data_IF_300876542485
#
_entry.id   IF_300876542485
#
_cell.length_a   1.000
_cell.length_b   1.000
_cell.length_c   1.000
_cell.angle_alpha   90.00
_cell.angle_beta   90.00
_cell.angle_gamma   90.00
#
_symmetry.space_group_name_H-M   'P 1'
#
loop_
_entity.id
_entity.type
_entity.pdbx_description
1 polymer ?
#
# COMPACT_ATOMS: atom_id res chain seq x y z
N UNK A 1 6.16 -14.47 31.07
CA UNK A 1 6.84 -13.27 32.11
C UNK A 1 7.09 -11.83 31.50
N UNK A 2 6.51 -11.17 31.48
CA UNK A 2 6.56 -9.82 30.78
C UNK A 2 7.58 -8.67 31.17
N UNK A 3 8.80 -8.68 30.46
CA UNK A 3 9.95 -7.46 30.82
C UNK A 3 9.40 -6.38 30.25
N UNK A 4 8.93 -5.92 31.55
CA UNK A 4 7.86 -4.82 31.79
C UNK A 4 9.26 -3.67 31.16
N UNK A 5 10.86 -3.81 31.01
CA UNK A 5 11.96 -2.78 30.34
C UNK A 5 11.90 -2.52 29.13
N UNK A 6 10.84 -3.18 28.17
CA UNK A 6 10.81 -3.08 26.75
C UNK A 6 9.83 -1.73 26.53
N UNK A 7 8.58 -1.81 27.58
CA UNK A 7 7.79 -1.07 26.84
C UNK A 7 7.83 0.29 27.71
N UNK A 8 8.97 0.53 29.08
CA UNK A 8 9.16 1.69 29.50
C UNK A 8 10.38 2.29 28.96
N UNK A 9 10.72 1.83 27.14
CA UNK A 9 12.10 2.23 26.89
C UNK A 9 11.63 2.96 25.72
N UNK A 10 10.01 3.62 25.64
CA UNK A 10 9.20 4.36 24.87
C UNK A 10 8.56 5.75 25.42
N UNK A 11 8.98 6.14 26.63
CA UNK A 11 8.67 7.13 27.76
C UNK A 11 9.76 8.44 25.84
N UNK A 12 9.18 9.23 25.78
CA UNK A 12 9.83 10.61 24.49
C UNK A 12 10.98 10.84 24.96
N UNK A 13 11.60 11.08 26.24
CA UNK A 13 12.88 11.33 26.91
C UNK A 13 13.96 10.31 26.96
N UNK A 14 13.22 8.96 26.84
CA UNK A 14 14.26 7.60 26.71
C UNK A 14 14.34 7.76 25.15
N UNK A 15 13.63 7.54 24.23
CA UNK A 15 14.12 7.27 22.95
C UNK A 15 14.90 8.65 22.24
N UNK A 16 14.55 10.01 22.79
CA UNK A 16 16.10 10.77 22.39
C UNK A 16 17.12 10.70 22.83
N UNK A 17 17.38 10.55 23.81
CA UNK A 17 18.16 10.05 24.70
C UNK A 17 19.31 8.67 23.99
N UNK A 18 18.18 7.67 23.50
CA UNK A 18 18.74 6.30 22.78
C UNK A 18 19.04 7.10 21.46
N UNK A 19 18.68 7.82 20.96
CA UNK A 19 18.92 8.07 19.26
C UNK A 19 20.43 8.66 19.68
N UNK A 20 20.30 9.52 20.87
CA UNK A 20 21.69 10.88 20.69
C UNK A 20 22.88 10.38 20.95
N UNK A 21 22.36 8.74 22.13
CA UNK A 21 23.67 8.03 22.36
C UNK A 21 24.23 7.08 20.72
N UNK A 22 22.92 6.76 20.18
CA UNK A 22 23.51 5.60 19.21
C UNK A 22 24.00 6.69 17.70
N UNK A 23 23.79 8.17 17.65
CA UNK A 23 24.06 8.73 16.69
C UNK A 23 25.68 9.28 17.24
N UNK A 24 26.02 9.25 18.73
CA UNK A 24 27.73 9.74 19.01
C UNK A 24 28.64 8.17 18.80
N UNK A 25 27.90 6.86 18.93
CA UNK A 25 28.65 5.61 18.56
C UNK A 25 28.45 5.31 17.54
N UNK A 26 27.88 6.09 16.32
CA UNK A 26 28.41 6.04 14.95
C UNK A 26 27.17 4.57 14.01
N UNK A 27 27.98 4.38 12.96
CA UNK A 27 27.06 3.39 11.94
C UNK A 27 27.01 2.12 12.45
N UNK A 28 28.25 1.52 13.43
CA UNK A 28 28.52 0.15 13.67
C UNK A 28 27.45 -0.09 14.63
N UNK A 29 26.79 0.31 15.30
CA UNK A 29 25.32 0.32 16.46
C UNK A 29 23.89 0.45 15.73
N UNK A 30 24.05 0.50 14.06
CA UNK A 30 22.71 0.49 13.26
C UNK A 30 21.89 -1.17 13.20
N UNK A 31 22.99 -2.01 13.37
CA UNK A 31 22.08 -3.34 13.06
C UNK A 31 21.60 -3.96 14.99
N UNK A 32 21.97 -3.12 15.95
CA UNK A 32 21.53 -3.66 17.19
C UNK A 32 20.27 -2.47 17.79
N UNK A 33 20.39 -1.50 16.85
CA UNK A 33 18.94 -0.57 16.71
C UNK A 33 17.78 -1.67 16.07
N UNK A 34 18.12 -1.85 14.95
CA UNK A 34 17.05 -2.70 13.91
C UNK A 34 16.96 -3.92 14.85
N UNK A 35 17.83 -4.74 15.49
CA UNK A 35 17.39 -6.27 16.22
C UNK A 35 16.64 -5.35 17.43
N UNK A 36 16.58 -4.65 17.70
CA UNK A 36 16.16 -4.13 19.35
C UNK A 36 14.85 -3.65 18.55
N UNK A 37 14.58 -2.72 17.47
CA UNK A 37 13.49 -2.68 16.97
C UNK A 37 12.55 -4.07 17.00
N UNK A 38 13.05 -4.66 16.07
CA UNK A 38 12.52 -5.94 15.63
C UNK A 38 12.19 -6.98 17.15
N UNK A 39 12.67 -7.01 17.86
CA UNK A 39 12.26 -7.30 19.35
C UNK A 39 11.11 -6.58 20.05
N UNK A 40 10.79 -5.31 19.79
CA UNK A 40 9.30 -4.94 20.05
C UNK A 40 8.78 -4.80 18.90
N UNK A 41 8.61 -4.78 18.04
CA UNK A 41 7.20 -5.44 17.17
C UNK A 41 7.46 -6.67 16.72
N UNK A 42 8.00 -7.72 16.68
CA UNK A 42 7.57 -9.10 17.56
C UNK A 42 6.42 -9.35 18.42
N UNK A 43 6.29 -8.19 19.51
CA UNK A 43 5.09 -7.54 20.70
C UNK A 43 4.49 -6.96 19.99
N UNK A 44 4.65 -6.17 19.40
CA UNK A 44 3.33 -5.66 18.68
C UNK A 44 4.18 -5.29 17.41
N UNK A 45 3.88 -5.62 16.55
CA UNK A 45 4.09 -5.27 14.82
C UNK A 45 3.27 -3.60 14.15
N UNK A 46 2.25 -3.34 14.72
CA UNK A 46 1.94 -2.02 14.82
C UNK A 46 2.47 -0.82 15.68
N UNK A 47 3.07 -1.25 16.64
CA UNK A 47 4.17 -0.05 17.85
C UNK A 47 4.44 1.13 16.93
N UNK A 48 3.68 1.75 16.82
CA UNK A 48 4.14 3.72 16.22
C UNK A 48 5.58 4.18 16.17
N UNK A 49 6.26 4.06 17.93
CA UNK A 49 7.67 4.63 17.96
C UNK A 49 8.51 3.88 17.71
N UNK A 50 8.56 2.66 17.70
CA UNK A 50 9.26 1.26 17.15
C UNK A 50 9.46 1.54 15.66
N UNK A 51 8.21 1.72 14.99
CA UNK A 51 8.40 2.10 13.73
C UNK A 51 9.38 3.46 13.20
N UNK A 52 9.02 4.46 13.88
CA UNK A 52 9.68 5.66 13.88
C UNK A 52 11.09 5.66 14.49
N UNK A 53 11.28 4.64 15.12
CA UNK A 53 12.73 4.88 15.69
C UNK A 53 13.98 3.84 14.71
N UNK A 54 13.04 2.66 13.80
CA UNK A 54 13.36 2.41 12.93
C UNK A 54 13.90 2.71 11.71
N UNK A 55 13.32 3.67 11.28
CA UNK A 55 13.26 4.54 10.12
C UNK A 55 14.43 5.62 10.40
N UNK A 56 14.44 6.70 11.54
CA UNK A 56 15.57 7.19 11.87
C UNK A 56 17.00 6.37 12.17
N UNK A 57 16.85 5.28 12.56
CA UNK A 57 17.97 4.49 12.53
C UNK A 57 18.54 3.80 10.85
N UNK A 58 17.70 3.71 10.09
CA UNK A 58 18.18 3.71 8.65
C UNK A 58 18.90 4.54 8.45
N UNK A 59 18.19 6.14 8.44
CA UNK A 59 18.61 7.48 8.00
C UNK A 59 19.98 7.58 8.32
N UNK A 60 20.29 7.62 9.72
CA UNK A 60 21.03 8.05 10.78
C UNK A 60 22.57 7.19 10.37
N UNK A 61 22.41 6.17 10.81
CA UNK A 61 23.15 4.97 10.73
C UNK A 61 22.90 4.12 9.74
N UNK A 62 22.24 4.14 9.07
CA UNK A 62 22.33 2.73 7.35
C UNK A 62 21.76 1.38 7.58
N UNK A 63 22.54 0.53 7.33
CA UNK A 63 21.41 -1.34 7.45
C UNK A 63 20.57 -1.12 6.52
N UNK A 64 20.58 -0.63 5.44
CA UNK A 64 19.74 -1.07 3.95
C UNK A 64 19.59 -2.13 3.51
N UNK A 65 20.50 -2.67 3.87
CA UNK A 65 20.77 -4.08 3.21
C UNK A 65 19.73 -5.31 3.31
N UNK A 66 19.21 -5.44 4.11
CA UNK A 66 18.28 -6.20 4.53
C UNK A 66 16.76 -6.31 5.36
N UNK A 67 16.84 -4.65 5.04
CA UNK A 67 15.35 -3.75 5.55
C UNK A 67 14.09 -4.52 4.44
N UNK A 68 14.58 -4.56 3.46
CA UNK A 68 13.50 -5.16 1.88
C UNK A 68 13.21 -6.55 2.80
N UNK A 69 13.90 -7.83 2.90
CA UNK A 69 13.68 -8.94 3.72
C UNK A 69 13.14 -8.84 4.92
N UNK A 70 13.19 -7.99 5.67
CA UNK A 70 12.24 -7.95 7.00
C UNK A 70 11.43 -7.44 6.45
N UNK A 71 10.83 -6.51 5.90
CA UNK A 71 9.91 -5.91 5.29
C UNK A 71 9.26 -7.12 4.82
N UNK A 72 9.33 -8.19 3.96
CA UNK A 72 9.25 -9.66 3.22
C UNK A 72 8.88 -10.26 4.34
N UNK A 73 9.53 -10.98 5.28
CA UNK A 73 9.28 -11.61 6.24
C UNK A 73 7.79 -10.80 7.29
N UNK A 74 7.48 -10.01 7.16
CA UNK A 74 6.89 -8.93 7.92
C UNK A 74 5.36 -9.40 7.37
N UNK A 75 5.35 -9.34 5.89
CA UNK A 75 4.07 -9.46 4.69
C UNK A 75 3.68 -10.71 4.77
N UNK A 76 4.43 -11.36 5.17
CA UNK A 76 4.49 -13.23 5.14
C UNK A 76 3.69 -13.37 6.23
N UNK A 77 3.86 -12.93 7.14
CA UNK A 77 3.16 -13.66 8.12
C UNK A 77 2.06 -12.64 8.81
N UNK A 78 2.03 -11.62 7.77
CA UNK A 78 0.73 -10.70 8.35
C UNK A 78 0.75 -9.96 7.06
N UNK A 79 -0.28 -10.14 5.60
CA UNK A 79 -0.20 -9.28 4.53
C UNK A 79 -0.99 -7.68 5.06
N UNK A 80 -1.94 -7.97 5.65
CA UNK A 80 -2.95 -6.99 6.48
C UNK A 80 -1.77 -5.85 7.31
N UNK A 81 -1.13 -6.09 7.51
CA UNK A 81 0.53 -5.53 8.37
C UNK A 81 0.42 -3.78 7.50
N UNK A 82 -0.28 -2.78 7.82
CA UNK A 82 -0.29 -1.99 6.68
C UNK A 82 1.21 -1.10 7.13
N UNK A 83 1.92 -1.17 8.50
CA UNK A 83 3.29 -0.65 9.02
C UNK A 83 4.31 -1.19 7.98
N UNK A 84 4.05 -2.46 7.48
CA UNK A 84 5.41 -3.39 7.03
C UNK A 84 5.27 -2.76 5.03
N UNK A 85 3.89 -2.40 4.91
CA UNK A 85 3.28 -2.04 3.66
C UNK A 85 4.49 -0.68 3.18
N UNK A 86 4.05 0.28 4.23
CA UNK A 86 4.34 1.37 4.92
C UNK A 86 6.15 1.44 4.49
N UNK A 87 6.33 0.52 5.41
CA UNK A 87 8.05 0.28 5.74
C UNK A 87 8.47 0.32 4.27
N UNK A 88 7.89 -0.63 3.54
CA UNK A 88 8.80 -1.45 2.56
C UNK A 88 8.72 -0.07 1.23
N UNK A 89 7.38 0.97 1.24
CA UNK A 89 7.30 2.34 0.31
C UNK A 89 8.54 3.11 0.74
N UNK A 90 8.43 2.94 2.13
CA UNK A 90 9.99 3.78 2.73
C UNK A 90 11.14 3.82 2.65
N UNK A 91 12.03 2.41 2.27
CA UNK A 91 12.88 1.60 1.83
C UNK A 91 13.24 1.83 0.84
N UNK A 92 12.20 1.53 -0.45
CA UNK A 92 12.00 1.96 -1.87
C UNK A 92 12.16 3.36 -2.07
N UNK A 93 12.13 4.19 -1.66
CA UNK A 93 11.94 5.91 -1.83
C UNK A 93 13.17 6.32 -0.95
N UNK A 94 13.88 6.09 0.39
CA UNK A 94 14.65 6.42 0.46
C UNK A 94 15.79 6.07 0.56
N UNK A 95 16.13 4.51 0.37
CA UNK A 95 17.33 3.94 0.36
C UNK A 95 18.29 4.25 -0.47
N UNK A 96 19.53 4.80 -0.11
CA UNK A 96 20.75 5.30 -1.02
C UNK A 96 20.81 4.48 -1.92
N UNK A 97 20.60 2.84 -2.48
CA UNK A 97 21.44 2.12 -3.12
C UNK A 97 20.05 1.29 -3.75
N UNK A 98 18.88 2.03 -3.78
CA UNK A 98 17.88 1.36 -4.64
C UNK A 98 17.50 2.25 -5.72
N UNK A 99 17.94 3.67 -5.86
CA UNK A 99 17.81 4.35 -6.77
C UNK A 99 16.16 4.69 -6.71
N UNK A 100 15.39 4.53 -5.84
CA UNK A 100 13.96 5.03 -5.58
C UNK A 100 12.77 4.16 -6.67
N UNK A 101 12.02 4.63 -6.54
CA UNK A 101 10.59 4.58 -7.25
C UNK A 101 10.67 3.53 -8.71
N UNK A 102 11.60 4.47 -9.52
CA UNK A 102 11.53 4.14 -10.88
C UNK A 102 12.39 3.01 -11.43
N UNK A 103 13.10 2.51 -11.04
CA UNK A 103 14.16 1.24 -10.97
C UNK A 103 13.58 0.16 -10.22
N UNK A 104 12.81 -0.10 -9.35
CA UNK A 104 11.87 -0.89 -8.29
C UNK A 104 10.63 -0.85 -8.89
N UNK A 105 10.16 -0.31 -9.62
CA UNK A 105 8.43 -0.34 -10.11
C UNK A 105 8.43 -1.65 -10.46
N UNK A 106 8.77 -2.00 -11.30
CA UNK A 106 8.48 -3.14 -11.86
C UNK A 106 8.61 -4.53 -11.08
N UNK A 107 9.59 -4.79 -10.06
CA UNK A 107 9.53 -5.77 -9.16
C UNK A 107 8.68 -5.71 -8.05
N UNK A 108 8.08 -4.97 -7.92
CA UNK A 108 7.11 -4.03 -6.82
C UNK A 108 5.87 -4.49 -6.89
N UNK A 109 5.33 -3.87 -8.70
CA UNK A 109 4.19 -4.22 -9.24
C UNK A 109 3.73 -5.48 -8.86
N UNK A 110 5.00 -6.55 -9.83
CA UNK A 110 4.82 -7.73 -9.21
C UNK A 110 4.51 -8.67 -8.52
N UNK A 111 5.47 -8.07 -7.06
CA UNK A 111 5.41 -8.42 -5.82
C UNK A 111 3.78 -7.84 -5.13
N UNK A 112 3.32 -6.90 -5.49
CA UNK A 112 1.93 -6.08 -5.05
C UNK A 112 0.91 -7.09 -5.83
N UNK A 113 1.09 -7.70 -7.12
CA UNK A 113 0.16 -7.70 -8.03
C UNK A 113 -0.53 -9.24 -7.17
N UNK A 114 0.98 -10.06 -6.80
CA UNK A 114 0.85 -11.01 -6.24
C UNK A 114 0.23 -11.46 -5.39
N UNK A 115 0.36 -10.31 -3.97
CA UNK A 115 -0.36 -10.08 -2.78
C UNK A 115 -1.92 -9.73 -2.98
N UNK A 116 -2.00 -9.04 -4.07
CA UNK A 116 -3.60 -8.43 -4.27
C UNK A 116 -4.66 -9.83 -4.63
N UNK A 117 -3.63 -10.54 -5.85
CA UNK A 117 -4.44 -11.96 -6.34
C UNK A 117 -5.16 -12.34 -4.98
N UNK A 118 -3.64 -13.00 -4.18
CA UNK A 118 -4.05 -13.80 -3.08
C UNK A 118 -5.05 -13.40 -1.99
N UNK A 119 -5.17 -12.27 -1.83
CA UNK A 119 -6.16 -11.54 -0.31
C UNK A 119 -7.04 -10.12 -1.38
N UNK A 120 -7.64 -10.34 -2.35
CA UNK A 120 -8.11 -8.90 -2.53
C UNK A 120 -8.62 -8.10 -1.87
N UNK A 121 -9.38 -8.71 -0.90
CA UNK A 121 -9.99 -7.37 0.61
C UNK A 121 -9.05 -6.92 1.42
N UNK A 122 -7.45 -7.04 0.64
CA UNK A 122 -6.15 -6.13 1.72
C UNK A 122 -6.28 -4.81 0.62
N UNK A 123 -6.95 -3.78 1.65
CA UNK A 123 -6.69 -2.55 1.19
C UNK A 123 -5.25 -2.12 1.28
N UNK A 124 -4.43 -2.46 2.15
CA UNK A 124 -2.92 -1.87 1.81
C UNK A 124 -2.52 -2.25 1.09
N UNK A 125 -2.42 -3.47 0.07
CA UNK A 125 -1.71 -3.96 -1.22
C UNK A 125 -2.29 -3.11 -2.14
N UNK A 126 -3.96 -2.79 -2.40
CA UNK A 126 -4.34 -1.60 -3.65
C UNK A 126 -3.79 -0.26 -3.02
N UNK A 127 -3.16 0.18 -2.11
CA UNK A 127 -2.27 1.64 -1.80
C UNK A 127 -1.38 1.68 -1.87
N UNK A 128 -0.74 0.70 -1.56
CA UNK A 128 0.98 0.25 -2.42
C UNK A 128 1.14 0.11 -3.46
N UNK A 129 0.15 -0.50 -4.50
CA UNK A 129 -0.04 -0.59 -6.00
C UNK A 129 0.05 1.29 -6.83
N UNK A 130 -0.85 1.56 -5.86
CA UNK A 130 -1.12 3.09 -6.38
C UNK A 130 0.14 3.83 -5.86
N UNK A 131 0.52 4.07 -4.56
CA UNK A 131 1.78 4.72 -4.34
C UNK A 131 2.92 4.68 -5.38
N UNK A 132 3.05 3.62 -5.87
CA UNK A 132 4.61 2.92 -6.90
C UNK A 132 4.42 3.94 -7.85
N UNK A 133 3.02 4.50 -8.28
CA UNK A 133 2.99 5.57 -9.23
C UNK A 133 3.14 7.22 -8.99
N UNK A 134 3.57 7.31 -7.65
CA UNK A 134 3.00 8.61 -7.28
C UNK A 134 3.57 9.64 -8.32
N UNK A 135 3.18 10.35 -8.62
CA UNK A 135 3.83 11.55 -9.43
C UNK A 135 3.83 10.95 -10.91
N UNK A 136 3.46 10.07 -11.50
CA UNK A 136 3.66 9.29 -12.73
C UNK A 136 2.40 8.66 -13.06
N UNK A 137 0.78 9.38 -13.92
CA UNK A 137 0.42 9.34 -14.36
C UNK A 137 0.38 8.36 -15.44
N UNK A 138 1.35 9.10 -16.08
CA UNK A 138 1.26 8.25 -17.42
C UNK A 138 1.29 6.80 -16.94
N UNK A 139 2.77 6.28 -16.53
CA UNK A 139 2.81 5.13 -16.28
C UNK A 139 1.71 4.16 -15.87
N UNK A 140 1.10 4.89 -14.89
CA UNK A 140 -0.23 4.62 -13.89
C UNK A 140 -1.08 3.64 -14.70
N UNK A 141 -1.51 5.07 -16.00
CA UNK A 141 -2.74 4.58 -17.04
C UNK A 141 -2.21 3.19 -18.13
N UNK A 142 -0.93 3.34 -18.22
CA UNK A 142 -0.10 2.71 -19.58
C UNK A 142 0.40 0.89 -18.84
N UNK A 143 0.47 0.88 -17.77
CA UNK A 143 0.86 -0.05 -17.21
C UNK A 143 -0.33 -1.41 -17.21
N UNK A 144 0.16 -2.70 -18.02
CA UNK A 144 -0.93 -3.57 -18.04
C UNK A 144 -0.99 -3.82 -17.03
N UNK A 145 -0.71 -4.31 -15.90
CA UNK A 145 -0.21 -5.02 -14.80
C UNK A 145 -1.51 -4.86 -13.67
N UNK A 146 -1.61 -3.35 -13.59
CA UNK A 146 -2.80 -2.80 -12.84
C UNK A 146 -3.80 -2.94 -13.47
N UNK A 147 -4.08 -2.46 -15.46
CA UNK A 147 -5.53 -2.85 -15.28
C UNK A 147 -5.87 -4.86 -15.83
N UNK A 148 -5.03 -5.45 -15.33
CA UNK A 148 -5.17 -7.07 -15.25
C UNK A 148 -5.36 -7.08 -14.46
N UNK A 149 -5.02 -6.67 -13.48
CA UNK A 149 -4.92 -7.11 -11.90
C UNK A 149 -6.40 -6.49 -11.48
N UNK A 150 -6.81 -5.68 -12.03
CA UNK A 150 -8.51 -4.79 -11.86
C UNK A 150 -9.24 -6.10 -12.44
N UNK A 151 -9.23 -6.69 -13.77
CA UNK A 151 -10.12 -7.41 -14.32
C UNK A 151 -9.92 -8.59 -13.61
N UNK A 152 -8.82 -9.06 -13.10
CA UNK A 152 -8.48 -10.44 -12.33
C UNK A 152 -9.41 -10.32 -11.20
N UNK A 153 -9.85 -9.56 -10.57
CA UNK A 153 -10.54 -9.33 -9.51
C UNK A 153 -11.79 -9.81 -10.03
N UNK A 154 -12.26 -8.47 -10.75
CA UNK A 154 -13.98 -8.57 -11.21
C UNK A 154 -14.14 -9.67 -11.53
N UNK A 155 -13.34 -10.67 -12.21
CA UNK A 155 -14.06 -11.48 -13.16
C UNK A 155 -14.29 -12.84 -12.14
N UNK A 156 -13.61 -13.02 -10.73
CA UNK A 156 -13.90 -13.69 -9.23
C UNK A 156 -15.06 -13.48 -8.81
N UNK A 157 -15.87 -14.76 -8.34
CA UNK A 157 -17.09 -14.26 -7.50
C UNK A 157 -16.78 -14.27 -6.32
N UNK A 158 -16.20 -14.62 -5.92
CA UNK A 158 -15.95 -15.23 -4.36
C UNK A 158 -15.06 -13.99 -3.51
N UNK A 159 -15.01 -12.80 -3.97
CA UNK A 159 -14.12 -11.84 -3.31
C UNK A 159 -14.86 -10.47 -3.73
N UNK A 160 -14.37 -9.54 -2.83
CA UNK A 160 -14.37 -8.17 -2.48
C UNK A 160 -14.27 -7.35 -3.45
N UNK A 161 -14.64 -6.98 -3.93
CA UNK A 161 -14.76 -5.81 -5.79
C UNK A 161 -14.82 -4.37 -5.31
N UNK A 162 -14.77 -4.04 -3.72
CA UNK A 162 -14.95 -2.39 -3.71
C UNK A 162 -13.25 -2.02 -3.86
N UNK A 163 -11.84 -2.70 -3.49
CA UNK A 163 -10.64 -1.92 -3.99
C UNK A 163 -10.63 -1.78 -5.55
N UNK A 164 -10.63 -3.34 -6.08
CA UNK A 164 -10.74 -3.27 -7.61
C UNK A 164 -11.48 -2.21 -8.40
N UNK A 165 -12.40 -1.97 -7.82
CA UNK A 165 -13.44 -0.83 -8.65
C UNK A 165 -13.00 0.47 -8.44
N UNK A 166 -12.64 0.76 -7.10
CA UNK A 166 -12.13 2.17 -6.93
C UNK A 166 -10.72 2.18 -7.78
N UNK A 167 -10.15 1.12 -7.55
CA UNK A 167 -8.93 1.74 -8.91
C UNK A 167 -9.33 1.83 -10.17
N UNK A 168 -9.94 1.00 -10.52
CA UNK A 168 -10.53 1.15 -11.83
C UNK A 168 -11.03 2.41 -11.55
N UNK A 169 -11.55 2.98 -10.95
CA UNK A 169 -12.42 4.48 -11.10
C UNK A 169 -11.60 5.28 -11.61
N UNK A 170 -10.27 5.50 -10.02
CA UNK A 170 -9.11 6.46 -10.66
C UNK A 170 -8.45 6.40 -11.86
N UNK A 171 -8.44 5.36 -12.25
CA UNK A 171 -8.00 4.66 -14.13
C UNK A 171 -8.60 5.70 -14.99
N UNK A 172 -9.19 5.72 -14.76
CA UNK A 172 -10.81 5.81 -15.97
C UNK A 172 -11.11 7.33 -15.71
N UNK A 173 -10.50 7.95 -14.71
CA UNK A 173 -10.81 9.35 -14.08
C UNK A 173 -9.34 10.06 -14.35
N UNK A 174 -8.21 9.48 -14.57
CA UNK A 174 -6.98 9.77 -15.11
C UNK A 174 -6.45 9.77 -16.32
N UNK A 175 -7.72 8.82 -17.29
CA UNK A 175 -7.83 9.23 -18.91
C UNK A 175 -7.41 7.79 -19.42
N UNK A 176 -7.47 6.63 -18.38
CA UNK A 176 -7.62 5.19 -19.15
C UNK A 176 -9.00 5.06 -20.23
N UNK A 177 -8.55 4.50 -21.32
CA UNK A 177 -9.68 4.14 -22.31
C UNK A 177 -10.17 2.72 -22.02
N UNK A 178 -11.41 2.82 -21.91
CA UNK A 178 -11.81 1.35 -20.82
C UNK A 178 -11.79 0.34 -22.28
N UNK A 179 -11.28 -0.74 -21.91
CA UNK A 179 -11.18 -1.69 -23.07
C UNK A 179 -12.73 -2.89 -23.03
N UNK A 180 -13.81 -3.63 -24.07
CA UNK A 180 -14.38 -4.24 -23.46
C UNK A 180 -14.57 -5.36 -22.72
N UNK A 181 -13.43 -5.92 -22.20
CA UNK A 181 -13.07 -6.48 -21.52
C UNK A 181 -13.85 -6.00 -19.83
N UNK A 182 -13.35 -4.64 -19.58
CA UNK A 182 -13.35 -3.44 -18.45
C UNK A 182 -14.93 -3.16 -18.42
N UNK A 183 -15.53 -3.26 -19.35
CA UNK A 183 -17.11 -2.69 -19.85
C UNK A 183 -18.11 -3.78 -19.39
N UNK A 184 -17.64 -5.49 -19.81
CA UNK A 184 -18.32 -6.69 -19.57
C UNK A 184 -18.32 -7.00 -17.99
N UNK A 185 -16.96 -6.72 -17.71
CA UNK A 185 -16.62 -7.14 -15.77
C UNK A 185 -17.39 -6.41 -15.32
N UNK A 186 -17.23 -5.16 -15.62
CA UNK A 186 -18.10 -4.18 -14.60
C UNK A 186 -19.96 -4.76 -14.62
N UNK A 187 -20.19 -4.37 -15.96
CA UNK A 187 -21.63 -4.75 -16.55
C UNK A 187 -22.07 -6.35 -15.63
N UNK A 188 -20.99 -7.19 -15.78
CA UNK A 188 -21.67 -8.36 -14.91
C UNK A 188 -21.78 -8.47 -13.72
N UNK A 189 -20.92 -7.40 -12.70
CA UNK A 189 -21.10 -7.05 -11.75
C UNK A 189 -22.93 -5.42 -11.20
N UNK A 190 -23.07 -5.39 -12.09
CA UNK A 190 -23.92 -4.60 -12.16
C UNK A 190 -25.87 -4.87 -12.59
N UNK A 191 -26.48 -5.12 -11.75
CA UNK A 191 -27.74 -6.41 -11.64
C UNK A 191 -28.89 -5.57 -12.47
N UNK A 192 -28.90 -4.10 -12.70
CA UNK A 192 -30.30 -3.50 -13.15
C UNK A 192 -30.46 -2.36 -14.35
N UNK A 193 -29.14 -1.53 -14.75
CA UNK A 193 -29.14 -0.46 -15.42
C UNK A 193 -27.52 -0.29 -16.22
N UNK A 194 -27.62 0.15 -17.98
CA UNK A 194 -26.21 0.07 -18.07
C UNK A 194 -26.13 2.07 -18.74
N UNK A 195 -25.28 2.41 -17.14
CA UNK A 195 -25.19 3.68 -17.45
C UNK A 195 -24.33 3.87 -18.83
N UNK A 196 -24.58 4.86 -19.11
CA UNK A 196 -23.98 5.34 -20.69
C UNK A 196 -22.48 5.83 -20.44
N UNK A 197 -21.75 6.19 -19.48
CA UNK A 197 -20.43 6.26 -18.86
C UNK A 197 -19.90 5.18 -17.61
N UNK A 198 -18.74 4.82 -18.15
CA UNK A 198 -18.46 3.31 -17.22
C UNK A 198 -18.08 3.92 -15.88
N UNK A 199 -17.73 5.24 -15.50
CA UNK A 199 -16.94 5.48 -14.56
C UNK A 199 -18.14 5.49 -13.28
N UNK A 200 -19.43 6.11 -14.18
CA UNK A 200 -20.22 6.07 -13.60
C UNK A 200 -21.24 4.75 -12.95
N UNK A 201 -21.02 4.21 -13.85
CA UNK A 201 -21.47 2.73 -13.30
C UNK A 201 -20.75 2.50 -12.13
N UNK A 202 -19.19 2.24 -12.34
CA UNK A 202 -18.72 1.83 -11.08
C UNK A 202 -19.02 2.41 -9.77
N UNK A 203 -19.17 3.94 -9.69
CA UNK A 203 -19.17 4.59 -8.53
C UNK A 203 -20.60 3.93 -8.01
N UNK A 204 -21.94 4.06 -8.91
CA UNK A 204 -23.35 2.97 -8.93
C UNK A 204 -22.80 1.70 -8.10
N UNK A 205 -22.18 0.95 -8.36
CA UNK A 205 -21.69 -0.39 -7.90
C UNK A 205 -21.14 -0.16 -6.29
N UNK A 206 -20.31 0.63 -6.35
CA UNK A 206 -19.00 0.96 -5.26
C UNK A 206 -20.23 1.86 -3.83
N UNK A 207 -21.28 2.14 -4.26
CA UNK A 207 -22.50 2.97 -3.43
C UNK A 207 -22.98 1.60 -2.69
N UNK A 208 -23.15 0.57 -3.20
CA UNK A 208 -23.51 -1.01 -3.01
C UNK A 208 -22.73 -1.45 -1.72
N UNK A 209 -21.37 -1.83 -2.91
CA UNK A 209 -20.53 -2.21 -2.36
C UNK A 209 -19.64 -1.85 -0.87
N UNK A 210 -19.83 -0.62 -0.91
CA UNK A 210 -19.12 0.17 0.27
C UNK A 210 -20.41 0.91 0.33
N UNK A 211 -21.23 0.81 1.38
CA UNK A 211 -21.82 1.35 1.71
C UNK A 211 -21.57 2.70 3.00
N UNK A 212 -20.81 2.46 3.78
CA UNK A 212 -20.01 3.14 4.54
C UNK A 212 -19.49 4.45 4.22
N UNK A 213 -19.23 4.47 2.32
CA UNK A 213 -18.67 5.53 1.60
C UNK A 213 -19.58 5.68 0.66
N UNK A 214 -21.05 5.29 0.47
CA UNK A 214 -21.84 5.44 -0.29
C UNK A 214 -22.17 7.34 -0.41
N UNK A 215 -22.01 7.95 0.38
CA UNK A 215 -22.05 9.43 0.37
C UNK A 215 -20.78 9.94 -0.40
N UNK A 216 -19.77 9.73 0.13
CA UNK A 216 -18.82 9.80 -0.99
C UNK A 216 -18.89 9.71 -2.45
N UNK A 217 -18.79 8.41 -2.63
CA UNK A 217 -19.15 7.42 -4.53
C UNK A 217 -20.28 8.51 -5.08
N UNK A 218 -21.91 8.81 -4.22
CA UNK A 218 -22.26 9.80 -4.91
C UNK A 218 -22.03 11.16 -5.01
N UNK A 219 -20.96 11.33 -4.40
CA UNK A 219 -20.52 12.95 -4.78
C UNK A 219 -19.15 12.30 -5.67
N UNK A 220 -18.33 11.70 -5.48
CA UNK A 220 -17.29 11.41 -6.42
C UNK A 220 -18.15 11.42 -8.14
N UNK A 221 -19.22 10.43 -8.38
CA UNK A 221 -19.98 10.21 -9.15
C UNK A 221 -21.04 11.78 -10.30
N UNK A 222 -20.67 12.77 -9.12
CA UNK A 222 -21.41 13.65 -9.19
C UNK A 222 -19.97 14.90 -9.63
N UNK A 223 -18.79 14.64 -9.66
CA UNK A 223 -17.85 15.57 -9.99
C UNK A 223 -17.56 14.63 -11.54
N UNK A 224 -17.36 13.29 -11.88
CA UNK A 224 -17.05 13.08 -12.93
C UNK A 224 -18.20 13.39 -14.15
N UNK A 225 -17.44 14.86 -14.92
CA UNK A 225 -18.20 15.31 -16.24
C UNK A 225 -17.88 14.56 -17.08
N UNK A 226 -19.03 13.87 -17.70
CA UNK A 226 -19.50 13.35 -18.82
C UNK A 226 -18.95 13.45 -19.90
N UNK A 227 -17.70 13.89 -20.34
CA UNK A 227 -17.40 13.82 -21.69
C UNK A 227 -18.51 13.70 -22.71
N UNK A 228 -19.66 14.81 -23.23
CA UNK A 228 -20.63 14.71 -24.08
C UNK A 228 -20.00 14.38 -25.24
#
# INVERSE_FOLDING_TARGET
MLNGSALICFSFCSRHHRRWVAEKLGPDVAGKELDFTRSILSVDAKHYHAWSHRQWALQALGGWENELDYCHELLEADVFNNSAWNQRYYVITRSPSLGGLKPMRESEVSYTVKAILANPGNESSWRYLKALYKDDTESWISDPSVSSVCLKVLSRTDCFHGFALSTLLDLLCDGLRPTNEHIDSVKALANEDPEANLANLVCTILCRVDPIRANYWAWRKSKITVAI
#
